data_IF_654699096841
#
_entry.id   IF_654699096841
#
_cell.length_a   1.000
_cell.length_b   1.000
_cell.length_c   1.000
_cell.angle_alpha   90.00
_cell.angle_beta   90.00
_cell.angle_gamma   90.00
#
_symmetry.space_group_name_H-M   'P 1'
#
loop_
_entity.id
_entity.type
_entity.pdbx_description
1 polymer ?
#
# COMPACT_ATOMS: atom_id res chain seq x y z
N UNK A 1 -39.32 2.52 -12.96
CA UNK A 1 -37.63 1.98 -13.47
C UNK A 1 -36.68 3.68 -13.29
N UNK A 2 -35.87 3.51 -12.77
CA UNK A 2 -35.19 4.97 -12.81
C UNK A 2 -33.82 4.35 -13.32
N UNK A 3 -33.27 5.09 -14.43
CA UNK A 3 -31.95 5.04 -15.19
C UNK A 3 -30.96 6.21 -14.85
N UNK A 4 -30.06 5.85 -14.49
CA UNK A 4 -28.89 7.07 -13.96
C UNK A 4 -28.26 6.58 -15.18
N UNK A 5 -27.11 7.76 -15.96
CA UNK A 5 -26.46 7.72 -17.27
C UNK A 5 -24.90 8.44 -16.76
N UNK A 6 -24.38 8.10 -17.49
CA UNK A 6 -22.70 8.39 -16.92
C UNK A 6 -22.22 8.81 -18.48
N UNK A 7 -21.74 9.61 -19.49
CA UNK A 7 -21.40 9.22 -20.86
C UNK A 7 -21.31 8.56 -21.73
N UNK A 8 -23.12 8.85 -21.42
CA UNK A 8 -24.03 8.12 -22.20
C UNK A 8 -24.12 6.39 -22.25
N UNK A 9 -23.38 6.00 -20.88
CA UNK A 9 -23.85 4.50 -20.19
C UNK A 9 -24.81 4.66 -19.23
N UNK A 10 -25.29 3.57 -19.10
CA UNK A 10 -26.69 3.47 -17.94
C UNK A 10 -24.95 2.68 -16.80
N UNK A 11 -25.43 3.03 -16.21
CA UNK A 11 -24.37 2.94 -14.57
C UNK A 11 -24.71 2.71 -13.52
N UNK A 12 -26.44 3.09 -13.58
CA UNK A 12 -27.35 2.82 -12.46
C UNK A 12 -28.75 2.08 -12.55
N UNK A 13 -29.21 1.46 -12.35
CA UNK A 13 -30.89 0.86 -12.34
C UNK A 13 -31.68 0.50 -11.08
N UNK A 14 -32.22 1.51 -10.35
CA UNK A 14 -33.65 1.42 -9.84
C UNK A 14 -34.72 0.96 -10.39
N UNK A 15 -34.88 0.01 -9.79
CA UNK A 15 -36.57 -0.09 -9.98
C UNK A 15 -37.21 0.30 -8.47
N UNK A 16 -38.15 1.19 -9.14
CA UNK A 16 -39.49 1.50 -8.02
C UNK A 16 -40.52 0.73 -8.06
N UNK A 17 -41.02 0.10 -6.81
CA UNK A 17 -42.18 -0.51 -6.99
C UNK A 17 -43.08 -0.05 -5.16
N UNK A 18 -44.28 0.52 -5.18
CA UNK A 18 -45.29 0.74 -4.16
C UNK A 18 -44.24 1.50 -3.18
N UNK A 19 -43.42 2.94 -3.79
CA UNK A 19 -42.49 3.42 -2.79
C UNK A 19 -41.04 2.54 -2.55
N UNK A 20 -40.79 1.28 -2.82
CA UNK A 20 -39.89 1.02 -2.83
C UNK A 20 -38.84 0.50 -3.58
N UNK A 21 -37.41 0.84 -3.03
CA UNK A 21 -36.30 1.58 -4.37
C UNK A 21 -35.95 0.34 -4.38
N UNK A 22 -35.22 -0.69 -5.29
CA UNK A 22 -34.62 -1.53 -5.31
C UNK A 22 -33.32 -1.14 -6.33
N UNK A 23 -32.16 -1.50 -5.77
CA UNK A 23 -31.27 -1.70 -6.82
C UNK A 23 -31.15 -2.99 -7.62
N UNK A 24 -31.50 -2.72 -9.22
CA UNK A 24 -31.34 -3.61 -10.36
C UNK A 24 -29.93 -3.63 -10.85
N UNK A 25 -28.99 -3.09 -11.34
CA UNK A 25 -27.36 -2.52 -11.84
C UNK A 25 -26.80 -1.89 -11.13
N UNK A 26 -25.44 -1.61 -11.21
CA UNK A 26 -24.50 -0.52 -10.86
C UNK A 26 -23.52 -0.76 -11.45
N UNK A 27 -23.16 -0.20 -12.41
CA UNK A 27 -22.06 -0.21 -12.98
C UNK A 27 -20.69 0.21 -11.81
N UNK A 28 -19.69 -0.98 -11.63
CA UNK A 28 -18.39 -0.66 -10.27
C UNK A 28 -17.38 -0.87 -11.54
N UNK A 29 -16.52 0.23 -11.81
CA UNK A 29 -14.95 -0.02 -12.10
C UNK A 29 -13.78 -1.02 -11.76
N UNK A 30 -14.94 -2.12 -11.17
CA UNK A 30 -13.49 -3.30 -10.81
C UNK A 30 -12.71 -3.50 -11.37
N UNK A 31 -12.71 -3.21 -12.65
CA UNK A 31 -11.26 -3.43 -13.71
C UNK A 31 -10.28 -2.15 -12.92
N UNK A 32 -10.55 -1.23 -13.00
CA UNK A 32 -10.17 0.28 -12.08
C UNK A 32 -9.38 -0.12 -11.22
N UNK A 33 -10.22 -0.55 -10.15
CA UNK A 33 -10.34 -1.12 -8.61
C UNK A 33 -9.18 -2.05 -8.62
N UNK A 34 -9.17 -2.82 -9.51
CA UNK A 34 -8.25 -3.68 -9.32
C UNK A 34 -6.87 -3.47 -9.74
N UNK A 35 -6.94 -2.81 -10.94
CA UNK A 35 -5.72 -1.45 -11.15
C UNK A 35 -4.66 -1.47 -10.51
N UNK A 36 -5.61 -0.07 -9.98
CA UNK A 36 -4.79 0.12 -8.21
C UNK A 36 -4.23 0.10 -7.23
N UNK A 37 -5.17 -1.08 -6.96
CA UNK A 37 -4.41 -2.52 -6.27
C UNK A 37 -3.31 -3.23 -6.04
N UNK A 38 -2.94 -3.38 -8.07
CA UNK A 38 -2.07 -4.16 -8.41
C UNK A 38 -0.90 -3.26 -8.30
N UNK A 39 -1.16 -2.09 -8.87
CA UNK A 39 -0.01 -0.72 -8.77
C UNK A 39 0.45 -0.17 -7.68
N UNK A 40 -0.53 -0.53 -6.49
CA UNK A 40 -0.53 0.03 -5.39
C UNK A 40 1.13 -0.81 -4.76
N UNK A 41 2.19 -0.26 -5.24
CA UNK A 41 3.41 -0.87 -4.76
C UNK A 41 3.93 -0.46 -3.29
N UNK A 42 3.23 -0.32 -2.28
CA UNK A 42 3.04 0.36 -1.23
C UNK A 42 3.97 -0.29 0.07
N UNK A 43 4.09 -1.89 0.18
CA UNK A 43 4.68 -2.66 0.78
C UNK A 43 5.81 -3.02 -0.05
N UNK A 44 5.99 -2.93 -1.19
CA UNK A 44 7.23 -3.00 -2.15
C UNK A 44 8.20 -2.05 -1.76
N UNK A 45 7.78 -0.60 -1.48
CA UNK A 45 8.20 0.88 -1.39
C UNK A 45 8.67 0.91 0.03
N UNK A 46 8.44 0.37 0.49
CA UNK A 46 8.73 0.05 2.05
C UNK A 46 9.59 -0.50 2.40
N UNK A 47 9.62 -1.75 1.47
CA UNK A 47 10.47 -3.08 1.78
C UNK A 47 11.70 -2.19 1.82
N UNK A 48 12.23 -1.57 0.32
CA UNK A 48 13.18 -0.93 -0.61
C UNK A 48 13.55 0.05 0.42
N UNK A 49 12.76 0.73 1.00
CA UNK A 49 13.39 2.19 1.67
C UNK A 49 14.08 1.20 3.17
N UNK A 50 13.67 0.36 3.73
CA UNK A 50 13.96 -0.25 5.10
C UNK A 50 15.60 -0.92 4.49
N UNK A 51 15.45 -1.60 3.27
CA UNK A 51 16.71 -2.30 2.71
C UNK A 51 17.82 -0.89 2.60
N UNK A 52 17.19 -0.57 2.02
CA UNK A 52 18.32 1.02 1.84
C UNK A 52 18.66 1.58 3.17
N UNK A 53 18.15 1.83 4.15
CA UNK A 53 18.97 2.16 5.75
C UNK A 53 18.80 1.28 6.16
N UNK A 54 18.86 -0.15 6.06
CA UNK A 54 20.12 -1.45 6.67
C UNK A 54 21.09 -0.88 6.52
N UNK A 55 21.39 -1.00 4.94
CA UNK A 55 22.79 -1.45 4.18
C UNK A 55 23.65 0.34 4.78
N UNK A 56 22.88 1.59 4.97
CA UNK A 56 23.57 2.72 5.34
C UNK A 56 24.06 2.44 6.46
N UNK A 57 23.56 1.77 7.24
CA UNK A 57 23.63 1.42 9.15
C UNK A 57 24.97 0.42 8.77
N UNK A 58 24.84 -0.79 8.23
CA UNK A 58 25.74 -1.42 8.01
C UNK A 58 27.13 -1.09 7.73
N UNK A 59 27.15 -0.30 6.94
CA UNK A 59 28.33 1.17 6.49
C UNK A 59 28.93 1.43 7.12
N UNK A 60 28.06 2.23 7.85
CA UNK A 60 28.42 3.00 8.87
C UNK A 60 28.84 1.99 10.35
N UNK A 61 28.41 1.39 10.39
CA UNK A 61 28.94 0.22 11.15
C UNK A 61 30.16 -0.35 10.96
N UNK A 62 30.48 -0.61 9.55
CA UNK A 62 31.84 -0.92 9.19
C UNK A 62 32.82 -0.29 9.66
N UNK A 63 32.34 1.18 9.42
CA UNK A 63 33.91 2.39 9.02
C UNK A 63 33.51 2.73 10.91
N UNK A 64 32.67 2.70 11.18
CA UNK A 64 33.33 2.64 12.94
C UNK A 64 34.02 1.69 13.91
N UNK A 65 33.61 0.35 13.35
CA UNK A 65 34.62 -0.40 13.66
C UNK A 65 35.87 -0.68 13.00
N UNK A 66 36.12 0.04 12.04
CA UNK A 66 37.98 0.63 11.59
C UNK A 66 38.45 1.30 12.13
N UNK A 67 37.66 2.09 12.94
CA UNK A 67 38.18 3.71 13.86
C UNK A 67 37.96 3.24 15.53
N UNK A 68 37.65 1.73 15.70
CA UNK A 68 37.41 1.42 17.13
C UNK A 68 35.85 1.97 17.76
N UNK A 69 35.18 2.90 17.24
CA UNK A 69 34.09 3.65 17.63
C UNK A 69 33.10 3.10 18.30
N UNK A 70 32.13 2.66 19.42
CA UNK A 70 30.74 2.16 20.02
C UNK A 70 29.86 1.89 18.17
N UNK A 71 29.51 0.98 18.57
CA UNK A 71 28.53 0.44 17.39
C UNK A 71 27.35 -0.25 17.81
N UNK A 72 26.91 0.39 19.53
CA UNK A 72 25.89 0.05 20.25
C UNK A 72 24.37 0.24 20.03
N UNK A 73 24.63 1.51 19.59
CA UNK A 73 22.96 2.25 18.45
C UNK A 73 22.99 1.97 17.53
N UNK A 74 23.73 1.84 16.33
CA UNK A 74 23.75 0.93 15.13
C UNK A 74 22.89 -0.09 15.53
N UNK A 75 23.65 -1.54 16.00
CA UNK A 75 23.14 -2.35 16.58
C UNK A 75 22.32 -2.56 16.60
N UNK A 76 21.34 -1.46 17.82
CA UNK A 76 20.16 -1.52 18.04
C UNK A 76 18.65 -0.84 17.10
N UNK A 77 19.15 -0.15 15.87
CA UNK A 77 18.88 0.44 15.36
C UNK A 77 18.60 -0.50 13.62
N UNK A 78 19.89 -1.38 13.13
CA UNK A 78 20.04 -2.72 13.04
C UNK A 78 17.97 -3.27 13.02
N UNK A 79 18.31 -3.56 14.39
CA UNK A 79 17.36 -4.37 15.15
C UNK A 79 16.30 -4.38 14.97
N UNK A 80 15.82 -2.80 14.87
CA UNK A 80 14.33 -2.70 14.83
C UNK A 80 13.92 -2.57 13.37
N UNK A 81 14.93 -2.22 12.41
CA UNK A 81 14.54 -2.55 11.02
C UNK A 81 14.24 -3.65 10.67
N UNK A 82 15.19 -5.05 11.21
CA UNK A 82 15.06 -6.01 10.83
C UNK A 82 13.49 -6.65 11.18
N UNK A 83 13.13 -6.13 12.81
CA UNK A 83 11.85 -6.75 12.94
C UNK A 83 10.67 -5.74 12.15
N UNK A 84 11.00 -4.58 11.53
CA UNK A 84 9.69 -3.92 11.25
C UNK A 84 9.57 -5.06 9.57
N UNK A 85 10.68 -5.08 8.87
CA UNK A 85 10.95 -5.90 7.53
C UNK A 85 10.12 -7.46 7.72
N UNK A 86 10.34 -8.01 9.19
CA UNK A 86 9.34 -9.49 9.79
C UNK A 86 8.25 -9.09 9.77
N UNK A 87 7.50 -8.31 9.96
CA UNK A 87 6.29 -7.84 10.27
C UNK A 87 5.38 -7.23 9.54
N UNK A 88 6.04 -6.47 8.22
CA UNK A 88 5.19 -6.47 6.83
C UNK A 88 5.22 -7.29 6.01
#
# INVERSE_FOLDING_TARGET
MIYTYKDGNVIRIIEEKKGVLTLVFEYKDTAGELQRLYESRGAEDEITWIHLCIDQLLDLRNRNHVINMATKEIDCRLLELTKQLFVL
#
